data_IF_679225125885
#
_entry.id   IF_679225125885
#
_cell.length_a   1.000
_cell.length_b   1.000
_cell.length_c   1.000
_cell.angle_alpha   90.00
_cell.angle_beta   90.00
_cell.angle_gamma   90.00
#
_symmetry.space_group_name_H-M   'P 1'
#
loop_
_entity.id
_entity.type
_entity.pdbx_description
1 polymer ?
#
# COMPACT_ATOMS: atom_id res chain seq x y z
N UNK A 1 34.24 -36.78 27.23
CA UNK A 1 32.37 -36.36 27.59
C UNK A 1 31.89 -35.52 26.72
N UNK A 2 31.29 -36.05 25.25
CA UNK A 2 30.95 -34.80 24.71
C UNK A 2 29.21 -34.69 24.85
N UNK A 3 29.01 -33.45 25.37
CA UNK A 3 27.89 -33.04 25.13
C UNK A 3 27.21 -32.56 23.71
N UNK A 4 26.46 -33.30 23.12
CA UNK A 4 25.74 -33.00 21.96
C UNK A 4 24.60 -32.21 22.35
N UNK A 5 24.80 -30.47 21.69
CA UNK A 5 24.03 -29.85 21.82
C UNK A 5 23.38 -30.01 20.62
N UNK A 6 21.83 -30.69 20.95
CA UNK A 6 20.87 -30.52 19.99
C UNK A 6 19.99 -29.04 20.01
N UNK A 7 20.78 -28.53 18.58
CA UNK A 7 19.98 -27.98 17.84
C UNK A 7 18.56 -28.28 17.22
N UNK A 8 18.02 -27.94 18.01
CA UNK A 8 15.66 -28.34 17.40
C UNK A 8 16.09 -26.82 16.61
N UNK A 9 16.40 -27.37 15.74
CA UNK A 9 16.16 -26.07 13.80
C UNK A 9 14.59 -25.92 14.26
N UNK A 10 13.70 -24.57 14.83
CA UNK A 10 12.50 -24.34 14.91
C UNK A 10 12.54 -23.68 13.00
N UNK A 11 11.84 -25.56 12.82
CA UNK A 11 10.97 -24.91 11.23
C UNK A 11 10.17 -24.15 11.40
N UNK A 12 10.70 -22.66 10.67
CA UNK A 12 9.84 -22.07 10.53
C UNK A 12 8.45 -22.40 9.27
N UNK A 13 7.57 -22.74 9.69
CA UNK A 13 6.37 -22.58 8.88
C UNK A 13 6.39 -21.55 8.50
N UNK A 14 6.68 -21.09 7.21
CA UNK A 14 6.37 -20.51 6.25
C UNK A 14 5.38 -21.20 5.82
N UNK A 15 3.85 -20.61 6.46
CA UNK A 15 2.71 -19.97 5.96
C UNK A 15 2.92 -19.00 4.76
N UNK A 16 3.54 -19.68 3.97
CA UNK A 16 3.53 -18.92 3.00
C UNK A 16 1.94 -19.08 2.39
N UNK A 17 0.69 -17.71 3.15
CA UNK A 17 -0.51 -18.23 2.93
C UNK A 17 -0.42 -18.17 1.32
N UNK A 18 -1.03 -18.78 1.08
CA UNK A 18 -0.97 -19.23 -0.43
C UNK A 18 -1.69 -18.09 -0.95
N UNK A 19 -1.19 -17.16 -1.75
CA UNK A 19 -1.67 -16.21 -2.13
C UNK A 19 -3.39 -16.38 -2.54
N UNK A 20 -4.51 -16.46 -0.89
CA UNK A 20 -6.23 -16.71 -1.31
C UNK A 20 -6.28 -16.44 -3.33
N UNK A 21 -6.79 -17.55 -3.97
CA UNK A 21 -7.48 -17.04 -4.76
C UNK A 21 -8.71 -16.71 -3.99
N UNK A 22 -8.90 -16.01 -4.16
CA UNK A 22 -9.52 -14.88 -3.44
C UNK A 22 -10.79 -15.46 -4.00
N UNK A 23 -12.33 -15.45 -4.23
CA UNK A 23 -12.99 -15.63 -4.80
C UNK A 23 -13.44 -14.11 -5.66
N UNK A 24 -12.51 -13.99 -6.69
CA UNK A 24 -12.76 -12.71 -7.52
C UNK A 24 -13.84 -12.73 -8.26
N UNK A 25 -14.79 -11.60 -8.83
CA UNK A 25 -15.52 -11.73 -9.66
C UNK A 25 -14.80 -12.52 -10.92
N UNK A 26 -15.60 -13.21 -11.39
CA UNK A 26 -15.39 -14.34 -12.38
C UNK A 26 -15.03 -13.11 -14.05
N UNK A 27 -14.41 -12.35 -13.24
CA UNK A 27 -14.03 -11.62 -14.41
C UNK A 27 -12.44 -12.17 -15.15
N UNK A 28 -12.64 -12.57 -16.09
CA UNK A 28 -11.19 -13.34 -16.55
C UNK A 28 -10.04 -12.51 -17.10
N UNK A 29 -10.01 -10.64 -16.77
CA UNK A 29 -8.59 -10.34 -16.92
C UNK A 29 -8.33 -9.08 -16.27
N UNK A 30 -9.49 -8.49 -15.22
CA UNK A 30 -9.42 -7.38 -13.79
C UNK A 30 -8.90 -8.29 -12.92
N UNK A 31 -8.21 -7.65 -12.03
CA UNK A 31 -7.98 -8.24 -10.93
C UNK A 31 -7.66 -6.78 -9.95
N UNK A 32 -8.43 -6.64 -8.52
CA UNK A 32 -8.51 -5.92 -7.81
C UNK A 32 -7.49 -5.86 -6.43
N UNK A 33 -6.87 -5.01 -5.83
CA UNK A 33 -5.82 -5.83 -4.49
C UNK A 33 -6.68 -6.47 -3.06
N UNK A 34 -7.97 -5.01 -2.97
CA UNK A 34 -9.08 -4.68 -2.42
C UNK A 34 -10.56 -5.63 -2.42
N UNK A 35 -10.52 -6.24 -3.69
CA UNK A 35 -11.30 -7.23 -3.99
C UNK A 35 -11.25 -8.44 -3.00
N UNK A 36 -12.13 -8.34 -1.87
CA UNK A 36 -12.17 -9.92 -0.78
C UNK A 36 -13.34 -10.15 -0.51
N UNK A 37 -13.98 -11.15 -0.87
CA UNK A 37 -15.29 -11.46 -0.72
C UNK A 37 -15.62 -11.82 0.91
N UNK A 38 -14.16 -12.73 1.18
CA UNK A 38 -14.69 -12.49 2.87
C UNK A 38 -14.76 -11.53 3.61
N UNK A 39 -13.97 -10.49 3.06
CA UNK A 39 -14.41 -8.76 4.42
C UNK A 39 -15.46 -8.12 3.57
N UNK A 40 -16.10 -8.56 2.51
CA UNK A 40 -17.38 -8.20 1.88
C UNK A 40 -16.89 -6.85 0.68
N UNK A 41 -15.12 -7.16 -0.02
CA UNK A 41 -15.20 -5.88 -0.62
C UNK A 41 -15.16 -4.49 -0.05
N UNK A 42 -14.78 -4.53 0.95
CA UNK A 42 -14.68 -3.13 1.69
C UNK A 42 -13.04 -2.62 1.82
N UNK A 43 -13.19 -1.51 1.98
CA UNK A 43 -11.44 -0.92 1.94
C UNK A 43 -11.64 -0.11 2.44
N UNK A 44 -10.95 0.98 3.26
CA UNK A 44 -11.19 2.10 4.44
C UNK A 44 -9.89 3.32 4.14
N UNK A 45 -10.03 3.91 4.76
CA UNK A 45 -9.06 5.40 4.76
C UNK A 45 -7.86 5.71 3.94
N UNK A 46 -6.60 5.06 3.95
CA UNK A 46 -5.68 5.85 3.33
C UNK A 46 -5.23 4.74 2.28
N UNK A 47 -5.89 3.76 2.78
CA UNK A 47 -5.39 2.25 1.57
C UNK A 47 -5.02 2.17 0.05
N UNK A 48 -4.18 1.87 -0.57
CA UNK A 48 -3.61 2.50 -1.57
C UNK A 48 -4.22 1.00 -2.25
N UNK A 49 -4.88 0.64 -3.64
CA UNK A 49 -5.84 -0.17 -4.24
C UNK A 49 -4.62 -0.10 -5.26
N UNK A 50 -4.58 -1.43 -5.70
CA UNK A 50 -3.85 -1.99 -7.14
C UNK A 50 -4.69 -2.29 -7.97
N UNK A 51 -4.86 -2.07 -9.55
CA UNK A 51 -5.48 -2.80 -10.32
C UNK A 51 -4.62 -3.38 -11.51
N UNK A 52 -5.06 -4.41 -11.65
CA UNK A 52 -4.07 -5.39 -12.62
C UNK A 52 -5.12 -5.83 -13.75
N UNK A 53 -4.24 -5.23 -15.29
CA UNK A 53 -5.06 -5.59 -16.11
C UNK A 53 -4.15 -6.94 -16.66
N UNK A 54 -4.73 -8.04 -16.96
CA UNK A 54 -4.30 -9.36 -17.20
C UNK A 54 -4.43 -9.76 -18.51
N UNK A 55 -4.53 -8.96 -19.42
CA UNK A 55 -5.11 -9.21 -21.50
C UNK A 55 -4.07 -9.91 -22.10
N UNK A 56 -3.79 -10.84 -22.67
CA UNK A 56 -3.33 -11.36 -23.45
C UNK A 56 -2.81 -10.84 -24.87
N UNK A 57 -4.19 -10.17 -25.25
CA UNK A 57 -4.26 -9.40 -26.54
C UNK A 57 -3.36 -8.09 -26.40
N UNK A 58 -2.53 -7.47 -25.33
CA UNK A 58 -2.41 -5.85 -24.64
C UNK A 58 -0.86 -6.76 -23.82
N UNK A 59 -0.72 -7.92 -24.36
CA UNK A 59 0.25 -8.19 -23.75
C UNK A 59 1.93 -7.74 -23.48
N UNK A 60 2.04 -7.51 -25.32
CA UNK A 60 3.14 -7.81 -25.75
C UNK A 60 4.11 -6.09 -25.23
N UNK A 61 5.40 -6.41 -25.06
CA UNK A 61 6.05 -5.35 -24.46
C UNK A 61 6.98 -4.33 -25.35
N UNK A 62 6.88 -5.30 -26.67
CA UNK A 62 8.13 -4.36 -27.67
C UNK A 62 7.34 -4.18 -28.76
N UNK A 63 5.90 -4.31 -28.61
CA UNK A 63 4.90 -3.81 -29.55
C UNK A 63 3.96 -2.81 -29.22
N UNK A 64 3.94 -1.56 -30.08
CA UNK A 64 2.85 -0.79 -29.49
C UNK A 64 1.36 -1.18 -29.50
N UNK A 65 0.94 -1.12 -28.33
CA UNK A 65 -0.46 -1.43 -27.65
C UNK A 65 -1.35 -0.61 -27.21
N UNK A 66 -2.27 -0.36 -27.35
CA UNK A 66 -3.48 1.07 -26.53
C UNK A 66 -3.23 0.25 -24.90
N UNK A 67 -3.31 1.80 -24.46
CA UNK A 67 -3.53 1.68 -23.17
C UNK A 67 -5.34 0.92 -22.71
N UNK A 68 -5.33 0.03 -22.39
CA UNK A 68 -6.53 -0.46 -21.23
C UNK A 68 -7.58 0.60 -21.14
N UNK A 69 -8.92 0.18 -21.73
CA UNK A 69 -9.70 1.40 -21.58
C UNK A 69 -10.07 0.77 -19.95
N UNK A 70 -9.42 1.58 -19.05
CA UNK A 70 -10.45 0.99 -17.68
C UNK A 70 -10.94 2.59 -16.56
N UNK A 71 -12.01 2.80 -16.34
CA UNK A 71 -12.45 3.43 -15.67
C UNK A 71 -12.85 3.57 -13.62
N UNK A 72 -12.51 4.43 -13.13
CA UNK A 72 -12.72 4.55 -11.97
C UNK A 72 -13.92 5.43 -11.76
N UNK A 73 -15.44 5.15 -10.94
CA UNK A 73 -16.48 6.09 -10.99
C UNK A 73 -16.75 6.70 -12.39
N UNK A 74 -16.70 5.64 -13.65
CA UNK A 74 -16.51 6.55 -15.03
C UNK A 74 -15.27 7.64 -15.42
N UNK A 75 -14.31 8.07 -14.65
CA UNK A 75 -13.12 8.10 -14.97
C UNK A 75 -12.15 7.54 -15.63
N UNK A 76 -11.37 8.16 -15.92
CA UNK A 76 -9.97 7.25 -16.69
C UNK A 76 -8.98 6.93 -15.77
N UNK A 77 -9.27 5.65 -15.39
CA UNK A 77 -7.82 5.37 -14.56
C UNK A 77 -6.54 5.37 -15.29
N UNK A 78 -5.70 5.64 -15.48
CA UNK A 78 -4.59 5.88 -16.33
C UNK A 78 -3.73 4.67 -16.05
N UNK A 79 -3.87 3.62 -16.60
CA UNK A 79 -3.09 1.76 -16.80
C UNK A 79 -1.64 2.38 -17.31
N UNK A 80 -0.76 1.80 -16.28
CA UNK A 80 0.64 1.35 -16.92
C UNK A 80 1.45 0.33 -17.53
N UNK A 81 1.50 0.13 -18.61
CA UNK A 81 2.64 -1.31 -18.74
C UNK A 81 3.74 -1.89 -18.24
N UNK A 82 3.75 -2.66 -17.66
CA UNK A 82 4.91 -3.05 -16.58
C UNK A 82 6.01 -4.04 -17.42
N UNK A 83 6.77 -4.67 -17.38
CA UNK A 83 8.19 -4.94 -17.96
C UNK A 83 7.37 -6.74 -17.92
N UNK A 84 6.64 -7.23 -17.36
CA UNK A 84 5.72 -8.21 -17.20
C UNK A 84 5.00 -8.67 -18.17
N UNK A 85 4.13 -7.47 -18.22
CA UNK A 85 3.50 -7.60 -19.69
C UNK A 85 1.97 -6.94 -19.69
N UNK A 86 1.74 -7.52 -18.16
CA UNK A 86 0.86 -6.69 -17.72
C UNK A 86 0.57 -5.36 -17.40
N UNK A 87 -0.50 -4.77 -17.00
CA UNK A 87 -1.28 -3.01 -16.97
C UNK A 87 -1.06 -3.26 -15.42
N UNK A 88 -0.72 -2.14 -14.98
CA UNK A 88 -0.82 -1.51 -14.02
C UNK A 88 -1.75 -0.15 -13.23
N UNK A 89 -2.07 -0.02 -12.00
CA UNK A 89 -2.83 1.19 -11.91
C UNK A 89 -2.58 1.05 -10.35
N UNK A 90 -2.29 1.94 -9.48
CA UNK A 90 -2.30 2.67 -8.22
C UNK A 90 -3.53 3.83 -7.71
N UNK A 91 -4.12 3.42 -7.53
CA UNK A 91 -5.41 4.94 -6.60
C UNK A 91 -5.80 4.81 -5.09
N UNK A 92 -5.67 5.95 -4.76
CA UNK A 92 -5.92 6.17 -3.38
C UNK A 92 -7.26 6.92 -3.06
N UNK A 93 -7.75 7.37 -1.84
CA UNK A 93 -8.57 8.46 -1.31
C UNK A 93 -7.62 9.76 -1.28
N UNK A 94 -8.34 11.04 -1.79
CA UNK A 94 -7.02 11.92 -2.06
C UNK A 94 -7.13 12.54 -0.69
N UNK A 95 -8.28 12.71 0.24
CA UNK A 95 -8.39 13.56 1.74
C UNK A 95 -7.46 12.36 2.38
N UNK A 96 -7.88 10.94 2.11
CA UNK A 96 -7.02 9.96 3.59
C UNK A 96 -5.46 10.01 3.28
N UNK A 97 -5.10 10.06 2.00
CA UNK A 97 -4.10 10.03 1.48
C UNK A 97 -3.54 11.03 1.84
N UNK A 98 -3.84 12.52 1.67
CA UNK A 98 -3.03 13.39 2.49
C UNK A 98 -2.96 13.63 3.85
N UNK A 99 -4.13 13.01 4.16
CA UNK A 99 -4.14 13.19 5.91
C UNK A 99 -2.97 11.98 6.67
N UNK A 100 -2.97 11.15 5.89
CA UNK A 100 -1.61 10.04 5.94
C UNK A 100 -0.26 10.26 5.58
N UNK A 101 0.11 11.36 4.40
CA UNK A 101 0.96 12.26 4.41
C UNK A 101 1.63 12.97 4.91
N UNK A 102 0.58 13.94 5.96
CA UNK A 102 0.79 14.77 7.25
C UNK A 102 1.53 14.08 7.85
N UNK A 103 1.07 12.86 8.39
CA UNK A 103 1.84 12.52 9.68
C UNK A 103 3.20 11.92 9.83
N UNK A 104 4.20 12.93 7.99
CA UNK A 104 5.14 11.66 8.11
C UNK A 104 6.33 13.17 8.49
N UNK A 105 7.04 12.09 9.53
CA UNK A 105 7.93 12.82 10.16
C UNK A 105 9.30 13.00 9.28
N UNK A 106 9.58 12.27 8.79
CA UNK A 106 11.22 12.08 7.87
C UNK A 106 10.35 11.99 6.11
N UNK A 107 11.17 12.28 5.05
CA UNK A 107 10.36 11.79 3.59
C UNK A 107 11.05 10.62 3.65
N UNK A 108 10.47 9.73 2.79
CA UNK A 108 10.62 8.20 2.58
C UNK A 108 10.29 7.13 3.68
N UNK A 109 9.48 7.62 4.81
CA UNK A 109 8.89 6.49 5.52
C UNK A 109 7.56 7.01 6.62
N UNK A 110 7.16 6.21 7.30
CA UNK A 110 5.90 6.30 7.60
C UNK A 110 4.78 6.24 6.49
N UNK A 111 3.73 6.61 6.60
CA UNK A 111 2.48 6.78 5.64
C UNK A 111 3.39 7.81 4.32
N UNK A 112 4.07 7.72 4.08
CA UNK A 112 4.31 8.94 2.82
C UNK A 112 4.50 8.25 1.72
N UNK A 113 3.55 9.38 1.06
CA UNK A 113 2.95 8.95 -0.59
C UNK A 113 3.77 9.81 -1.49
N UNK A 114 5.16 10.15 -0.74
CA UNK A 114 5.98 10.51 -2.16
C UNK A 114 5.70 12.27 -1.98
N UNK A 115 5.27 12.68 -3.58
CA UNK A 115 5.22 14.30 -2.76
C UNK A 115 3.82 14.54 -3.70
N UNK A 116 3.08 15.30 -3.32
CA UNK A 116 1.74 15.69 -4.31
C UNK A 116 1.24 17.28 -5.59
N UNK A 117 0.97 16.31 -6.34
CA UNK A 117 1.18 17.08 -7.84
C UNK A 117 -0.32 17.27 -8.21
N UNK A 118 -0.72 18.27 -8.25
CA UNK A 118 -2.12 18.94 -9.22
C UNK A 118 -2.45 18.18 -10.32
N UNK A 119 -3.83 17.76 -10.88
CA UNK A 119 -3.97 16.72 -11.93
C UNK A 119 -3.83 18.01 -13.02
N UNK A 120 -3.73 19.46 -12.85
CA UNK A 120 -3.94 20.51 -14.10
C UNK A 120 -2.09 20.34 -14.20
N UNK A 121 -1.28 19.43 -13.65
CA UNK A 121 0.22 19.59 -14.50
C UNK A 121 -0.15 18.92 -15.40
N UNK A 122 1.13 20.08 -16.40
CA UNK A 122 1.50 19.66 -17.74
C UNK A 122 1.94 17.81 -17.94
N UNK A 123 1.52 17.39 -19.07
CA UNK A 123 1.44 16.24 -19.54
C UNK A 123 3.00 16.08 -19.68
N UNK A 124 3.58 17.33 -20.03
CA UNK A 124 5.44 17.18 -20.54
C UNK A 124 6.10 16.83 -18.94
N UNK A 125 5.68 17.42 -17.76
CA UNK A 125 5.97 16.86 -16.97
C UNK A 125 6.27 15.71 -16.28
N UNK A 126 4.76 14.89 -16.48
CA UNK A 126 5.02 12.80 -15.67
C UNK A 126 4.99 12.25 -17.23
N UNK A 127 5.08 12.56 -17.99
CA UNK A 127 5.17 12.29 -19.31
C UNK A 127 3.62 11.80 -19.55
N UNK A 128 2.33 12.02 -19.58
CA UNK A 128 0.87 11.81 -19.71
C UNK A 128 0.16 12.66 -18.42
N UNK A 129 -1.10 13.02 -19.12
CA UNK A 129 -2.21 13.87 -18.04
C UNK A 129 -3.05 12.77 -17.41
N UNK A 130 -3.17 13.19 -16.09
CA UNK A 130 -3.93 13.12 -15.21
C UNK A 130 -5.28 13.63 -15.09
N UNK A 131 -5.62 15.01 -15.74
CA UNK A 131 -6.72 16.01 -15.71
C UNK A 131 -7.82 15.01 -15.12
N UNK A 132 -8.30 13.95 -15.15
CA UNK A 132 -9.65 13.40 -14.59
C UNK A 132 -9.41 13.04 -12.92
N UNK A 133 -8.33 13.06 -12.91
CA UNK A 133 -8.02 12.47 -11.23
C UNK A 133 -8.31 14.28 -10.43
N UNK A 134 -7.81 14.16 -9.00
CA UNK A 134 -8.03 15.20 -8.26
C UNK A 134 -6.65 15.63 -7.87
N UNK A 135 -5.86 14.93 -8.38
CA UNK A 135 -4.53 15.17 -8.09
C UNK A 135 -3.38 13.40 -8.36
N UNK A 136 -2.02 13.72 -8.33
CA UNK A 136 -1.50 12.53 -7.96
C UNK A 136 0.07 12.15 -7.11
N UNK A 137 0.10 11.47 -6.55
CA UNK A 137 1.33 11.55 -5.71
C UNK A 137 2.21 10.69 -6.45
N UNK A 138 4.00 11.75 -6.30
CA UNK A 138 4.70 10.90 -7.08
C UNK A 138 5.67 10.68 -6.19
N UNK A 139 6.42 9.20 -6.77
CA UNK A 139 7.14 8.99 -5.77
C UNK A 139 8.49 9.61 -5.50
N UNK A 140 8.92 10.95 -6.25
CA UNK A 140 10.04 11.01 -6.35
C UNK A 140 10.12 12.45 -6.79
N UNK A 141 10.85 13.69 -5.62
CA UNK A 141 10.66 15.34 -5.70
C UNK A 141 11.63 15.78 -6.50
N UNK A 142 13.30 15.18 -6.40
CA UNK A 142 14.34 16.03 -7.23
C UNK A 142 13.82 16.10 -8.69
N UNK A 143 14.29 17.58 -8.75
CA UNK A 143 14.39 17.61 -10.46
C UNK A 143 12.91 18.29 -10.92
N UNK A 144 11.64 17.80 -9.58
CA UNK A 144 10.44 18.27 -9.23
C UNK A 144 10.26 19.21 -8.76
N UNK A 145 9.52 20.69 -9.41
CA UNK A 145 9.26 22.07 -8.55
C UNK A 145 7.73 21.79 -8.56
N UNK A 146 7.32 23.46 -7.42
CA UNK A 146 6.37 22.91 -7.15
C UNK A 146 5.29 21.88 -6.79
N UNK A 147 5.31 21.48 -6.34
CA UNK A 147 4.89 19.88 -5.22
C UNK A 147 4.45 20.38 -3.97
N UNK A 148 3.45 19.91 -3.72
CA UNK A 148 3.13 19.95 -2.02
C UNK A 148 3.22 18.52 -1.46
N UNK A 149 3.00 18.83 -0.31
CA UNK A 149 3.10 17.35 0.75
C UNK A 149 2.08 18.08 1.83
N UNK A 150 1.34 16.22 2.73
CA UNK A 150 0.87 16.54 3.56
C UNK A 150 -0.73 16.87 3.45
N UNK A 151 -1.42 17.92 3.92
CA UNK A 151 -2.77 18.19 3.92
C UNK A 151 -2.90 19.43 2.79
N UNK A 152 -1.85 20.10 2.51
CA UNK A 152 -1.72 21.41 1.88
C UNK A 152 -2.50 21.35 0.23
N UNK A 153 -3.03 22.39 -0.42
CA UNK A 153 -3.55 22.38 -1.67
C UNK A 153 -2.86 21.94 -2.53
N UNK A 154 -2.89 21.63 -3.36
CA UNK A 154 -2.07 20.42 -4.57
C UNK A 154 -2.10 21.98 -5.36
N UNK A 155 -0.82 21.90 -5.89
CA UNK A 155 -0.48 22.98 -6.98
C UNK A 155 0.41 22.47 -8.63
N UNK A 156 0.35 22.80 -9.31
CA UNK A 156 0.90 22.18 -10.60
C UNK A 156 2.00 22.11 -10.79
N UNK A 157 3.03 20.83 -10.62
CA UNK A 157 4.19 20.11 -10.52
C UNK A 157 4.79 21.08 -11.93
N UNK A 158 6.34 21.12 -12.10
CA UNK A 158 7.37 22.11 -13.10
C UNK A 158 8.31 20.92 -13.52
N UNK A 159 9.13 21.00 -13.83
CA UNK A 159 10.39 20.26 -14.06
C UNK A 159 9.73 19.17 -14.73
N UNK A 160 10.60 17.93 -14.13
CA UNK A 160 11.06 16.46 -14.26
C UNK A 160 11.42 16.04 -12.92
N UNK A 161 10.48 14.63 -12.51
CA UNK A 161 11.47 13.64 -11.37
C UNK A 161 12.41 13.47 -12.27
N UNK A 162 13.49 13.37 -11.43
CA UNK A 162 14.89 12.44 -11.53
C UNK A 162 15.05 12.07 -10.49
N UNK A 163 16.57 11.35 -10.55
CA UNK A 163 17.27 10.44 -9.83
C UNK A 163 16.15 8.74 -9.17
N UNK A 164 16.56 7.98 -8.29
CA UNK A 164 16.46 7.06 -8.13
C UNK A 164 15.36 6.83 -6.60
N UNK A 165 15.94 7.81 -5.63
CA UNK A 165 15.50 7.38 -4.10
C UNK A 165 14.02 7.57 -4.12
N UNK A 166 13.48 6.59 -3.91
CA UNK A 166 11.63 6.17 -4.23
C UNK A 166 11.36 6.99 -2.32
N UNK A 167 10.30 7.91 -2.50
CA UNK A 167 9.97 8.67 -1.30
C UNK A 167 8.77 7.94 -0.81
N UNK A 168 8.32 7.28 -1.71
CA UNK A 168 6.43 6.63 -1.43
C UNK A 168 6.87 4.90 -0.85
N UNK A 169 6.69 5.09 0.64
CA UNK A 169 6.50 4.04 1.34
C UNK A 169 4.95 3.49 1.48
N UNK A 170 4.37 3.60 1.19
CA UNK A 170 2.86 3.12 0.58
C UNK A 170 2.59 1.59 -0.87
N UNK A 171 3.12 2.08 -1.69
CA UNK A 171 4.02 1.42 -2.80
C UNK A 171 4.99 1.07 -3.06
N UNK A 172 5.71 0.67 -2.29
CA UNK A 172 7.21 0.08 -2.00
C UNK A 172 7.53 -1.21 -3.22
N UNK A 173 7.13 -2.28 -3.31
CA UNK A 173 7.24 -3.27 -4.58
C UNK A 173 6.43 -3.28 -5.43
N UNK A 174 6.26 -1.87 -6.20
CA UNK A 174 5.60 -2.17 -7.63
C UNK A 174 6.18 -2.82 -8.99
N UNK A 175 5.74 -3.61 -10.03
CA UNK A 175 6.42 -3.67 -11.38
C UNK A 175 7.25 -2.79 -11.64
N UNK A 176 8.00 -3.25 -12.00
CA UNK A 176 9.20 -2.69 -13.13
C UNK A 176 8.42 -1.95 -14.35
N UNK A 177 8.52 -0.67 -14.58
CA UNK A 177 8.31 -0.33 -15.81
C UNK A 177 8.31 -0.87 -17.16
N UNK A 178 7.80 -1.12 -18.15
CA UNK A 178 8.39 -1.52 -19.23
C UNK A 178 8.82 -0.07 -20.06
N UNK A 179 10.13 -0.38 -20.55
CA UNK A 179 11.07 0.61 -21.06
C UNK A 179 11.49 0.36 -22.06
N UNK A 180 11.08 -0.59 -22.68
CA UNK A 180 11.25 -1.33 -24.31
C UNK A 180 11.34 -0.22 -25.13
N UNK A 181 12.78 -0.17 -25.79
CA UNK A 181 12.89 1.31 -26.73
C UNK A 181 11.96 1.46 -28.24
N UNK A 182 11.30 0.29 -28.22
CA UNK A 182 10.39 0.36 -29.90
C UNK A 182 9.05 0.48 -29.52
N UNK A 183 8.82 1.28 -27.93
CA UNK A 183 7.53 1.52 -27.58
C UNK A 183 7.47 2.51 -26.55
N UNK A 184 6.77 3.89 -26.26
CA UNK A 184 6.99 4.41 -25.56
C UNK A 184 6.98 4.03 -23.75
N UNK A 185 7.31 4.73 -22.96
CA UNK A 185 7.93 3.87 -21.44
C UNK A 185 5.98 3.96 -21.19
N UNK A 186 5.96 1.95 -20.13
CA UNK A 186 4.69 2.60 -19.89
C UNK A 186 3.33 2.21 -20.76
N UNK A 187 3.65 1.95 -22.53
CA UNK A 187 3.03 2.24 -23.33
C UNK A 187 2.33 4.06 -23.33
N UNK A 188 2.01 4.60 -22.09
CA UNK A 188 1.73 6.06 -22.53
C UNK A 188 2.28 7.03 -22.22
N UNK A 189 3.86 6.55 -22.31
CA UNK A 189 4.86 8.08 -22.39
C UNK A 189 5.20 8.20 -20.99
N UNK A 190 4.72 7.47 -19.84
CA UNK A 190 5.04 8.16 -18.63
C UNK A 190 6.90 8.75 -18.69
N UNK A 191 6.57 9.40 -17.69
CA UNK A 191 8.26 9.42 -16.98
C UNK A 191 8.65 8.60 -16.20
N UNK A 192 9.55 7.52 -16.65
CA UNK A 192 10.55 6.53 -15.71
C UNK A 192 10.30 7.11 -13.97
N UNK A 193 10.66 7.69 -13.60
CA UNK A 193 10.56 8.46 -12.51
C UNK A 193 9.53 8.77 -11.66
N UNK A 194 8.34 8.92 -12.38
CA UNK A 194 6.87 9.46 -11.83
C UNK A 194 6.95 8.31 -11.65
N UNK A 195 6.93 6.79 -11.63
CA UNK A 195 6.56 5.30 -10.93
C UNK A 195 7.03 5.08 -10.31
N UNK A 196 6.33 4.20 -9.00
CA UNK A 196 5.04 4.22 -8.97
C UNK A 196 4.31 5.55 -8.49
N UNK A 197 3.25 6.00 -9.60
CA UNK A 197 2.59 6.94 -9.37
C UNK A 197 1.38 6.60 -8.72
N UNK A 198 0.45 6.84 -7.54
CA UNK A 198 -0.61 6.97 -7.60
C UNK A 198 -1.80 8.17 -7.94
N UNK A 199 -3.15 7.51 -8.19
CA UNK A 199 -3.71 8.49 -8.70
C UNK A 199 -5.09 9.23 -7.54
N UNK A 200 -5.23 10.14 -7.45
CA UNK A 200 -5.60 10.38 -6.29
C UNK A 200 -6.96 10.96 -6.63
N UNK A 201 -8.14 10.12 -6.23
CA UNK A 201 -9.65 10.52 -6.64
C UNK A 201 -10.21 10.80 -5.17
N UNK A 202 -11.32 11.74 -5.04
CA UNK A 202 -12.59 12.16 -4.12
C UNK A 202 -13.88 11.14 -4.69
N UNK A 203 -13.87 10.25 -3.75
CA UNK A 203 -15.20 8.89 -3.66
C UNK A 203 -15.52 8.42 -2.20
N UNK A 204 -16.81 7.73 -2.61
CA UNK A 204 -17.54 7.00 -2.07
C UNK A 204 -17.22 5.86 -1.72
N UNK A 205 -18.20 4.83 -2.04
CA UNK A 205 -17.66 3.30 -3.15
C UNK A 205 -17.35 3.86 -4.42
N UNK A 206 -16.11 2.76 -5.06
CA UNK A 206 -16.20 2.63 -6.34
C UNK A 206 -16.30 1.39 -7.33
N UNK A 207 -16.59 1.48 -8.15
CA UNK A 207 -16.72 0.79 -9.24
C UNK A 207 -15.84 1.18 -10.26
N UNK A 208 -14.77 -0.23 -10.41
CA UNK A 208 -13.70 -0.32 -11.32
C UNK A 208 -14.49 -0.80 -12.58
N UNK A 209 -14.32 -0.21 -13.38
CA UNK A 209 -14.96 -0.98 -15.06
C UNK A 209 -13.49 -1.21 -16.08
N UNK A 210 -13.29 -2.16 -16.61
CA UNK A 210 -12.42 -2.88 -17.67
C UNK A 210 -13.19 -3.24 -19.03
N UNK A 211 -12.79 -2.66 -19.86
CA UNK A 211 -13.58 -2.56 -21.63
C UNK A 211 -12.99 -3.05 -22.76
N UNK A 212 -12.87 -4.50 -22.53
CA UNK A 212 -11.79 -5.29 -23.52
C UNK A 212 -11.99 -5.20 -24.69
N UNK A 213 -13.01 -4.49 -25.53
CA UNK A 213 -13.71 -4.59 -26.72
C UNK A 213 -14.98 -5.95 -26.78
N UNK A 214 -15.05 -6.28 -25.62
CA UNK A 214 -16.63 -7.60 -25.26
C UNK A 214 -17.44 -6.72 -24.58
N UNK A 215 -18.08 -7.78 -23.79
CA UNK A 215 -18.61 -7.60 -22.53
C UNK A 215 -17.75 -6.45 -21.38
N UNK A 216 -17.97 -5.65 -20.60
CA UNK A 216 -17.74 -4.69 -19.25
C UNK A 216 -17.09 -6.12 -18.18
N UNK A 217 -16.16 -5.71 -17.95
CA UNK A 217 -15.77 -6.31 -16.76
C UNK A 217 -15.66 -5.39 -15.51
N UNK A 218 -16.07 -5.44 -14.46
CA UNK A 218 -16.67 -5.04 -12.91
C UNK A 218 -15.82 -5.18 -11.66
N UNK A 219 -15.44 -4.32 -11.02
CA UNK A 219 -15.36 -4.65 -9.80
C UNK A 219 -16.02 -3.42 -8.51
N UNK A 220 -16.68 -4.26 -7.83
CA UNK A 220 -17.46 -2.84 -6.69
C UNK A 220 -16.80 -3.14 -5.65
N UNK A 221 -16.35 -2.10 -5.15
CA UNK A 221 -15.56 -2.13 -3.80
C UNK A 221 -16.52 -0.80 -2.68
N UNK A 222 -16.95 -1.07 -1.71
CA UNK A 222 -17.46 -0.70 -0.75
C UNK A 222 -16.07 0.22 0.13
N UNK A 223 -16.23 1.85 0.12
CA UNK A 223 -15.37 2.40 1.00
C UNK A 223 -16.29 3.49 2.02
N UNK A 224 -15.90 2.09 3.58
CA UNK A 224 -16.77 2.41 5.24
C UNK A 224 -15.56 1.80 5.56
N UNK A 225 -16.06 2.01 7.14
CA UNK A 225 -14.90 1.53 8.36
C UNK A 225 -15.22 -0.13 8.19
N UNK A 226 -13.82 -0.50 8.61
CA UNK A 226 -13.42 -1.77 8.40
C UNK A 226 -14.20 -2.51 9.69
N UNK A 227 -15.01 -3.39 8.80
CA UNK A 227 -15.91 -4.58 10.09
C UNK A 227 -15.02 -5.62 10.52
N UNK A 228 -15.74 -6.50 11.40
CA UNK A 228 -15.19 -7.77 12.03
C UNK A 228 -13.95 -8.13 12.34
N UNK A 229 -12.91 -6.98 13.11
CA UNK A 229 -11.88 -7.08 13.26
C UNK A 229 -12.02 -7.91 14.21
N UNK A 230 -10.97 -9.12 14.34
CA UNK A 230 -10.88 -10.15 15.74
C UNK A 230 -9.24 -10.20 15.93
N UNK A 231 -9.21 -10.34 17.31
CA UNK A 231 -8.10 -10.96 18.19
C UNK A 231 -8.38 -12.27 18.58
N UNK A 232 -7.46 -13.35 17.93
CA UNK A 232 -8.07 -14.81 18.62
C UNK A 232 -6.22 -15.09 19.31
N UNK A 233 -6.41 -15.89 20.49
CA UNK A 233 -5.60 -16.36 20.76
C UNK A 233 -5.28 -17.69 20.79
N UNK A 234 -4.05 -18.38 20.30
CA UNK A 234 -3.69 -19.16 20.19
C UNK A 234 -4.14 -20.73 21.13
N UNK A 235 -4.62 -20.61 22.30
CA UNK A 235 -5.61 -21.03 23.28
C UNK A 235 -6.32 -20.71 24.01
N UNK A 236 -7.18 -21.94 25.28
CA UNK A 236 -7.63 -20.55 26.47
C UNK A 236 -6.28 -20.87 27.53
N UNK A 237 -5.26 -21.92 27.92
CA UNK A 237 -4.50 -22.34 28.74
C UNK A 237 -3.32 -22.35 28.54
N UNK A 238 -2.42 -21.16 29.25
CA UNK A 238 -1.10 -21.30 29.01
C UNK A 238 -0.16 -21.87 30.39
N UNK A 239 0.26 -22.79 30.32
CA UNK A 239 2.15 -23.19 31.51
C UNK A 239 2.67 -22.23 31.34
N UNK A 240 2.90 -22.19 32.84
CA UNK A 240 4.41 -21.39 33.07
C UNK A 240 4.94 -21.86 31.86
N UNK A 241 5.48 -20.38 31.62
CA UNK A 241 6.73 -19.82 30.65
C UNK A 241 6.41 -20.50 29.24
N UNK A 242 5.15 -20.79 29.04
CA UNK A 242 4.76 -20.44 27.35
C UNK A 242 4.59 -19.29 26.52
N UNK A 243 5.13 -19.19 25.77
CA UNK A 243 4.68 -18.02 24.89
C UNK A 243 3.28 -18.07 24.39
N UNK A 244 2.77 -16.63 24.15
CA UNK A 244 1.25 -16.93 24.01
C UNK A 244 1.57 -15.87 22.39
N UNK A 245 0.87 -16.58 21.57
CA UNK A 245 0.40 -16.61 19.73
C UNK A 245 -0.94 -15.66 20.22
N UNK A 246 -1.28 -14.61 19.55
CA UNK A 246 -2.36 -14.54 18.73
C UNK A 246 -2.25 -13.94 17.24
N UNK A 247 -3.55 -14.26 16.58
CA UNK A 247 -3.85 -13.59 15.20
C UNK A 247 -4.90 -12.27 15.70
N UNK A 248 -4.35 -11.07 14.77
CA UNK A 248 -5.28 -9.91 14.58
C UNK A 248 -5.12 -10.03 12.95
N UNK A 249 -7.09 -10.15 12.94
CA UNK A 249 -7.34 -9.87 11.71
C UNK A 249 -7.72 -8.23 11.87
N UNK A 250 -7.27 -7.55 10.91
CA UNK A 250 -7.85 -6.03 10.44
C UNK A 250 -7.11 -5.74 9.16
N UNK A 251 -7.79 -5.79 7.93
CA UNK A 251 -7.41 -5.72 6.85
C UNK A 251 -7.01 -4.36 6.52
N UNK A 252 -7.71 -3.12 7.51
CA UNK A 252 -6.99 -1.84 7.33
C UNK A 252 -5.66 -1.46 7.39
N UNK A 253 -5.02 -2.53 8.08
CA UNK A 253 -3.53 -2.75 8.51
C UNK A 253 -2.98 -2.94 7.11
N UNK A 254 -3.49 -2.82 5.81
CA UNK A 254 -3.13 -3.62 4.73
C UNK A 254 -2.79 -2.09 3.38
N UNK A 255 -1.98 -1.07 3.95
CA UNK A 255 -2.07 -0.01 3.11
C UNK A 255 -1.36 -0.01 2.13
N UNK A 256 -0.74 -0.95 1.90
CA UNK A 256 0.60 -1.10 0.30
C UNK A 256 0.48 -2.29 -0.31
N UNK A 257 -0.40 -2.09 -1.67
CA UNK A 257 -0.95 -3.39 -2.18
C UNK A 257 0.10 -4.16 -2.79
N UNK A 258 1.50 -3.67 -2.78
CA UNK A 258 2.50 -4.20 -3.37
C UNK A 258 3.66 -5.16 -2.40
N UNK A 259 3.41 -5.18 -1.46
CA UNK A 259 4.29 -5.23 -0.45
C UNK A 259 3.49 -5.89 1.16
N UNK A 260 4.64 -6.66 1.87
CA UNK A 260 3.82 -6.86 3.64
C UNK A 260 4.43 -5.64 4.06
N UNK A 261 2.67 -4.92 5.46
CA UNK A 261 3.17 -4.17 5.73
C UNK A 261 3.42 -4.24 7.35
N UNK A 262 4.42 -3.41 7.78
CA UNK A 262 4.28 -3.86 9.26
C UNK A 262 4.66 -2.54 10.12
N UNK A 263 3.41 -3.34 11.49
CA UNK A 263 2.98 -2.53 12.04
C UNK A 263 3.71 -2.71 13.72
N UNK A 264 4.16 -1.82 14.69
CA UNK A 264 4.50 -1.73 15.79
C UNK A 264 3.78 -1.24 17.03
N UNK A 265 3.30 -1.98 17.55
CA UNK A 265 2.25 -1.41 18.93
C UNK A 265 3.00 -1.19 20.02
N UNK A 266 3.09 -0.39 20.83
CA UNK A 266 3.53 -0.41 22.07
C UNK A 266 2.01 -0.81 22.85
N UNK A 267 2.13 -1.76 23.35
CA UNK A 267 0.99 -2.47 24.03
C UNK A 267 0.37 -2.08 25.39
N UNK A 268 1.70 -1.58 25.91
CA UNK A 268 1.75 -0.76 27.46
C UNK A 268 0.87 -0.22 27.69
N UNK A 269 1.00 0.85 29.63
CA UNK A 269 0.36 1.83 30.03
C UNK A 269 0.08 3.10 29.14
N UNK A 270 1.03 2.88 28.04
CA UNK A 270 0.86 4.15 26.80
C UNK A 270 1.12 3.76 25.84
N UNK A 271 -0.20 3.52 25.16
CA UNK A 271 -0.39 3.01 23.94
C UNK A 271 0.39 3.57 22.98
N UNK A 272 0.87 3.11 21.67
CA UNK A 272 1.29 3.75 20.94
C UNK A 272 1.46 2.62 19.51
N UNK A 273 0.98 3.28 18.24
CA UNK A 273 1.11 2.62 16.64
C UNK A 273 2.07 3.41 15.89
N UNK A 274 2.78 2.53 15.53
CA UNK A 274 3.31 2.82 14.16
C UNK A 274 3.27 2.11 12.87
N UNK A 275 3.60 2.72 11.77
CA UNK A 275 3.64 2.16 10.37
C UNK A 275 5.46 2.05 10.03
N UNK A 276 5.82 1.00 9.85
CA UNK A 276 7.36 0.88 9.37
C UNK A 276 8.38 1.38 9.83
N UNK A 277 8.14 0.89 11.21
CA UNK A 277 9.14 1.10 12.27
C UNK A 277 10.52 0.53 11.97
N UNK A 278 9.82 -1.01 11.63
CA UNK A 278 10.94 -1.54 11.02
C UNK A 278 10.09 -2.50 9.74
N UNK A 279 11.45 -2.64 8.44
CA UNK A 279 11.02 -3.28 7.61
C UNK A 279 10.50 -4.23 7.65
N UNK A 280 10.05 -5.58 6.67
CA UNK A 280 9.36 -6.43 6.56
C UNK A 280 10.31 -7.75 7.16
N UNK A 281 11.99 -7.51 6.91
CA UNK A 281 12.72 -8.33 7.37
C UNK A 281 12.92 -7.86 8.76
N UNK A 282 12.35 -7.00 9.70
CA UNK A 282 12.54 -6.23 11.18
C UNK A 282 14.15 -5.42 11.11
N UNK A 283 14.41 -5.29 10.23
CA UNK A 283 15.57 -3.45 10.10
C UNK A 283 14.97 -2.34 10.54
N UNK A 284 15.93 -1.71 10.95
CA UNK A 284 15.79 -0.60 11.50
C UNK A 284 15.13 0.47 10.23
N UNK A 285 13.67 0.79 10.23
CA UNK A 285 13.03 1.91 8.97
C UNK A 285 13.27 3.23 9.51
N UNK A 286 11.81 2.87 10.74
CA UNK A 286 11.86 4.48 10.73
C UNK A 286 12.48 4.46 12.20
N UNK A 287 12.48 3.55 12.71
CA UNK A 287 12.98 3.30 13.91
C UNK A 287 14.61 4.21 14.39
N UNK A 288 14.40 4.96 15.82
CA UNK A 288 15.86 5.47 15.87
C UNK A 288 16.20 7.20 15.15
N UNK A 289 14.74 7.29 14.08
CA UNK A 289 15.31 8.75 13.41
C UNK A 289 13.52 9.22 13.69
N UNK A 290 13.74 10.23 12.91
CA UNK A 290 12.18 11.40 12.81
C UNK A 290 11.15 10.79 12.08
N UNK A 291 11.59 9.79 11.35
CA UNK A 291 10.17 8.97 10.83
C UNK A 291 9.41 8.55 11.61
N UNK A 292 9.45 8.05 13.02
CA UNK A 292 9.02 7.25 14.04
C UNK A 292 7.98 7.85 14.66
N UNK A 293 7.00 8.11 13.67
CA UNK A 293 5.95 8.83 14.07
C UNK A 293 5.08 7.78 14.74
N UNK A 294 4.26 8.29 16.18
CA UNK A 294 3.04 7.90 16.87
C UNK A 294 1.71 8.38 16.25
N UNK A 295 1.14 7.31 15.64
CA UNK A 295 -0.35 7.42 14.64
C UNK A 295 -1.14 7.39 16.18
N UNK A 296 -1.60 7.13 17.09
CA UNK A 296 -2.74 6.99 17.82
C UNK A 296 -3.91 8.52 17.59
N UNK A 297 -2.64 9.47 18.02
CA UNK A 297 -3.56 11.41 17.91
C UNK A 297 -4.28 11.53 16.42
N UNK A 298 -3.56 10.56 15.13
CA UNK A 298 -4.28 10.81 13.67
C UNK A 298 -5.14 9.60 13.49
N UNK A 299 -5.35 8.72 14.06
CA UNK A 299 -5.76 7.70 13.82
C UNK A 299 -7.49 7.61 13.18
N UNK A 300 -8.20 8.32 13.91
CA UNK A 300 -9.59 8.63 13.52
C UNK A 300 -9.82 9.57 12.00
N UNK A 301 -8.89 10.46 11.90
CA UNK A 301 -8.79 11.28 10.77
C UNK A 301 -8.11 10.33 9.63
N UNK A 302 -7.45 9.33 9.81
CA UNK A 302 -6.71 8.24 8.79
C UNK A 302 -7.99 7.21 8.27
N UNK A 303 -9.36 7.65 9.39
CA UNK A 303 -10.47 6.42 8.79
C UNK A 303 -10.11 5.38 9.91
N UNK A 304 -9.26 4.49 10.72
CA UNK A 304 -8.98 4.23 12.09
C UNK A 304 -10.35 4.22 12.82
N UNK A 305 -11.42 4.04 12.68
CA UNK A 305 -12.39 3.93 13.74
C UNK A 305 -12.20 3.74 15.24
N UNK A 306 -12.53 2.46 15.63
CA UNK A 306 -12.28 1.34 16.02
C UNK A 306 -11.25 0.65 16.54
N UNK A 307 -10.60 0.78 15.37
CA UNK A 307 -9.31 -0.26 15.19
C UNK A 307 -8.02 0.66 15.07
N UNK A 308 -6.94 0.15 14.47
CA UNK A 308 -5.62 0.18 14.46
C UNK A 308 -4.82 0.82 16.05
N UNK A 309 -5.05 0.35 16.64
CA UNK A 309 -5.18 0.35 18.53
C UNK A 309 -4.95 -1.05 19.04
N UNK A 310 -3.66 -1.31 19.38
CA UNK A 310 -4.01 -2.85 20.42
C UNK A 310 -2.95 -2.16 21.95
N UNK A 311 -3.63 -3.12 22.91
CA UNK A 311 -3.56 -2.98 24.29
C UNK A 311 -3.49 -4.08 25.10
N UNK A 312 -2.20 -4.31 25.80
CA UNK A 312 -2.60 -5.56 26.70
C UNK A 312 -2.43 -5.17 27.96
N UNK A 313 -3.50 -5.94 29.35
CA UNK A 313 -3.50 -6.17 29.87
C UNK A 313 -2.43 -7.32 30.78
N UNK A 314 -1.12 -7.11 31.27
CA UNK A 314 -0.13 -8.36 31.49
C UNK A 314 -0.61 -8.61 32.77
N UNK A 315 -1.19 -7.93 33.70
CA UNK A 315 -1.37 -8.55 35.23
C UNK A 315 -0.21 -8.70 35.91
N UNK A 316 -0.09 -9.61 37.07
CA UNK A 316 0.89 -10.28 37.15
C UNK A 316 1.43 -11.57 36.98
N UNK A 317 1.22 -12.05 35.39
CA UNK A 317 1.15 -13.64 34.75
C UNK A 317 1.61 -13.33 33.82
N UNK A 318 1.62 -12.07 32.96
CA UNK A 318 2.66 -12.11 32.06
C UNK A 318 3.62 -11.08 31.73
N UNK A 319 4.64 -11.11 30.86
CA UNK A 319 5.78 -10.59 30.68
C UNK A 319 6.30 -10.41 29.37
N UNK A 320 6.48 -8.68 28.72
CA UNK A 320 6.31 -8.78 27.92
C UNK A 320 8.07 -8.89 27.26
N UNK A 321 8.64 -9.75 26.59
CA UNK A 321 9.81 -9.94 26.20
C UNK A 321 10.22 -9.67 24.95
N UNK A 322 11.45 -9.01 24.40
CA UNK A 322 12.18 -8.49 23.26
C UNK A 322 12.40 -9.24 22.77
N UNK A 323 12.23 -9.59 21.36
CA UNK A 323 12.81 -10.46 20.47
C UNK A 323 14.05 -10.12 20.07
N UNK A 324 14.88 -10.82 19.20
CA UNK A 324 16.12 -10.33 18.83
C UNK A 324 15.89 -9.15 17.54
N UNK A 325 14.39 -9.20 17.44
CA UNK A 325 14.11 -8.86 15.84
C UNK A 325 13.79 -6.64 16.16
N UNK A 326 13.68 -6.59 17.69
CA UNK A 326 13.50 -5.46 18.27
C UNK A 326 14.75 -5.19 18.88
N UNK A 327 15.29 -3.92 18.66
CA UNK A 327 16.60 -3.43 19.36
C UNK A 327 16.20 -3.09 20.84
N UNK A 328 16.91 -3.05 21.55
CA UNK A 328 17.00 -2.57 22.90
C UNK A 328 16.94 -1.37 22.81
N UNK A 329 15.85 -0.61 23.41
CA UNK A 329 15.46 0.18 23.60
C UNK A 329 16.65 1.02 24.65
#
# INVERSE_FOLDING_TARGET
>A
MDKNWLFMIGFFLLILIPFMNVEASGNPNISVSTENSEFGNIFAGSMVVEVVIRDSNISDTDEGKGEPDVTLNGKTLRMVQASDGHWYAYFANVDKAKTADATVGLAGKGLDFGVFCSRDTSSSVLGTSFSETDGVAVPRSTGLVGFTNGDSSFIECTGSPTDSANLNNVVRQAKSINTNSNVSVGQIGLDVDAWPLIQLYSFDDVIIEYNPGGPPQQVYLEYDEIQNISLELDRDLYPQNSEVFFTLNDIQLNQDPTDEDSWTFNVNSTTRTFYQAYDNSGNDDANGNAGLVNLIPHLSNLGFEDNGKLSLNLGNIMELKTTNDQPNS
#
